data_IF_349294528348
#
_entry.id   IF_349294528348
#
_cell.length_a   1.000
_cell.length_b   1.000
_cell.length_c   1.000
_cell.angle_alpha   90.00
_cell.angle_beta   90.00
_cell.angle_gamma   90.00
#
_symmetry.space_group_name_H-M   'P 1'
#
loop_
_entity.id
_entity.type
_entity.pdbx_description
1 polymer ?
#
# COMPACT_ATOMS: atom_id res chain seq x y z
N UNK A 1 -22.53 -64.31 7.71
CA UNK A 1 -22.60 -63.36 6.46
C UNK A 1 -22.65 -62.21 6.72
N UNK A 2 -23.34 -61.12 7.91
CA UNK A 2 -22.82 -59.94 8.59
C UNK A 2 -22.09 -59.17 8.42
N UNK A 3 -21.21 -60.06 9.17
CA UNK A 3 -18.96 -59.27 9.16
C UNK A 3 -18.70 -58.93 8.23
N UNK A 4 -18.62 -59.95 6.91
CA UNK A 4 -18.16 -58.89 5.91
C UNK A 4 -18.96 -58.20 5.19
N UNK A 5 -19.95 -58.03 5.22
CA UNK A 5 -20.66 -56.97 4.99
C UNK A 5 -19.97 -55.54 5.58
N UNK A 6 -19.95 -55.56 7.40
CA UNK A 6 -19.50 -54.26 7.62
C UNK A 6 -17.79 -54.35 7.40
N UNK A 7 -17.04 -55.13 7.19
CA UNK A 7 -15.53 -55.21 6.88
C UNK A 7 -15.37 -54.36 5.44
N UNK A 8 -15.89 -55.04 4.64
CA UNK A 8 -15.86 -54.16 3.19
C UNK A 8 -16.83 -52.69 3.62
N UNK A 9 -17.14 -52.22 4.34
CA UNK A 9 -17.64 -50.92 4.30
C UNK A 9 -16.42 -49.68 5.10
N UNK A 10 -15.78 -50.53 6.08
CA UNK A 10 -15.15 -49.62 6.98
C UNK A 10 -13.77 -49.62 6.18
N UNK A 11 -13.05 -50.86 4.86
CA UNK A 11 -12.13 -50.70 4.16
C UNK A 11 -12.55 -49.38 2.84
N UNK A 12 -13.73 -49.27 2.40
CA UNK A 12 -14.22 -48.17 1.93
C UNK A 12 -14.11 -46.99 2.21
N UNK A 13 -14.17 -47.01 3.41
CA UNK A 13 -13.88 -45.85 4.36
C UNK A 13 -12.50 -45.51 5.08
N UNK A 14 -11.67 -46.50 5.13
CA UNK A 14 -10.83 -45.96 5.14
C UNK A 14 -9.76 -45.87 3.58
N UNK A 15 -10.02 -46.20 2.47
CA UNK A 15 -9.76 -46.03 1.31
C UNK A 15 -10.43 -44.66 1.23
N UNK A 16 -11.30 -44.18 1.27
CA UNK A 16 -11.73 -42.39 0.72
C UNK A 16 -11.10 -41.91 1.96
N UNK A 17 -10.82 -41.93 3.01
CA UNK A 17 -9.86 -41.22 3.74
C UNK A 17 -8.35 -41.13 3.73
N UNK A 18 -8.07 -42.46 3.04
CA UNK A 18 -6.50 -42.38 2.18
C UNK A 18 -6.52 -41.57 1.29
N UNK A 19 -7.70 -41.81 0.85
CA UNK A 19 -7.35 -40.97 -1.04
C UNK A 19 -7.69 -39.50 -0.56
N UNK A 20 -8.02 -38.85 0.55
CA UNK A 20 -8.21 -37.42 1.01
C UNK A 20 -6.80 -37.11 1.91
N UNK A 21 -5.77 -38.03 1.69
CA UNK A 21 -4.48 -37.81 2.07
C UNK A 21 -3.89 -36.61 0.96
N UNK A 22 -4.30 -36.52 -0.37
CA UNK A 22 -3.96 -34.99 -1.11
C UNK A 22 -3.53 -34.03 -0.37
N UNK A 23 -4.23 -33.91 1.04
CA UNK A 23 -3.74 -32.46 1.82
C UNK A 23 -2.14 -32.80 2.50
N UNK A 24 -1.64 -33.98 3.09
CA UNK A 24 -0.64 -34.13 3.75
C UNK A 24 0.32 -34.35 2.21
N UNK A 25 0.48 -34.75 1.14
CA UNK A 25 0.94 -34.81 0.30
C UNK A 25 1.16 -33.41 -0.40
N UNK A 26 0.49 -32.40 -0.26
CA UNK A 26 0.44 -30.73 -0.34
C UNK A 26 1.47 -29.96 0.81
N UNK A 27 1.25 -30.78 1.86
CA UNK A 27 2.02 -30.16 2.90
C UNK A 27 3.06 -30.66 3.02
N UNK A 28 3.68 -31.85 2.53
CA UNK A 28 5.27 -32.69 2.51
C UNK A 28 5.92 -32.37 1.16
N UNK A 29 5.05 -31.80 -0.31
CA UNK A 29 5.68 -31.52 -1.37
C UNK A 29 5.85 -29.86 -1.70
N UNK A 30 5.00 -29.54 -1.46
CA UNK A 30 4.87 -27.77 -1.39
C UNK A 30 6.18 -27.44 -0.55
N UNK A 31 6.92 -26.83 -1.12
CA UNK A 31 8.17 -26.42 -0.24
C UNK A 31 7.50 -24.79 0.62
N UNK A 32 8.32 -24.45 1.88
CA UNK A 32 7.43 -23.67 2.79
C UNK A 32 7.66 -22.43 1.70
N UNK A 33 6.46 -21.67 1.86
CA UNK A 33 6.84 -19.99 1.03
C UNK A 33 7.64 -19.03 1.50
N UNK A 34 8.73 -18.60 -0.26
CA UNK A 34 9.85 -18.30 0.68
C UNK A 34 9.33 -16.80 1.61
N UNK A 35 10.17 -16.01 2.16
CA UNK A 35 10.13 -14.81 2.63
C UNK A 35 9.59 -13.98 1.87
N UNK A 36 10.15 -13.71 0.64
CA UNK A 36 9.87 -12.71 -0.11
C UNK A 36 8.29 -13.16 -0.42
N UNK A 37 7.59 -14.41 -0.77
CA UNK A 37 6.57 -14.61 -1.18
C UNK A 37 5.50 -14.02 0.01
N UNK A 38 5.72 -14.31 1.18
CA UNK A 38 4.96 -13.98 2.62
C UNK A 38 4.65 -12.48 2.79
N UNK A 39 6.12 -11.64 2.44
CA UNK A 39 5.84 -10.21 2.33
C UNK A 39 4.93 -9.83 1.19
N UNK A 40 5.34 -10.58 0.01
CA UNK A 40 4.18 -9.71 -1.62
C UNK A 40 2.76 -10.36 -0.78
N UNK A 41 2.67 -11.77 -0.14
CA UNK A 41 1.09 -12.07 0.13
C UNK A 41 0.65 -10.84 1.34
N UNK A 42 0.88 -10.32 2.29
CA UNK A 42 1.04 -9.34 3.36
C UNK A 42 0.95 -8.41 2.82
N UNK A 43 1.45 -7.71 1.77
CA UNK A 43 1.12 -6.24 1.13
C UNK A 43 -0.18 -6.40 0.57
N UNK A 44 -0.35 -7.70 -1.05
CA UNK A 44 -1.60 -7.39 -1.37
C UNK A 44 -2.49 -7.82 -0.51
N UNK A 45 -2.63 -8.74 0.99
CA UNK A 45 -3.47 -8.85 1.77
C UNK A 45 -3.88 -6.98 2.29
N UNK A 46 -2.49 -6.10 2.50
CA UNK A 46 -2.97 -4.95 2.97
C UNK A 46 -4.11 -4.01 1.89
N UNK A 47 -3.36 -4.44 0.65
CA UNK A 47 -3.49 -3.36 -0.48
C UNK A 47 -5.15 -3.61 -1.11
N UNK A 48 -5.38 -5.05 -0.62
CA UNK A 48 -7.10 -5.45 -0.53
C UNK A 48 -7.85 -5.46 0.52
N UNK A 49 -7.19 -5.19 1.63
CA UNK A 49 -8.11 -4.62 2.68
C UNK A 49 -8.06 -3.09 2.88
N UNK A 50 -7.19 -2.02 2.14
CA UNK A 50 -7.37 -1.07 1.68
C UNK A 50 -9.07 -0.32 1.64
N UNK A 51 -9.38 1.04 2.29
CA UNK A 51 -10.23 1.65 1.50
C UNK A 51 -10.00 2.47 0.33
N UNK A 52 -10.77 2.37 -0.56
CA UNK A 52 -10.74 2.91 -1.78
C UNK A 52 -11.40 4.33 -2.09
N UNK A 53 -11.04 5.17 -2.93
CA UNK A 53 -11.90 6.66 -2.99
C UNK A 53 -12.60 7.30 -1.78
N UNK A 54 -12.23 7.40 -0.91
CA UNK A 54 -12.85 7.87 -0.04
C UNK A 54 -12.47 9.62 -0.23
N UNK A 55 -13.33 10.14 0.08
CA UNK A 55 -13.66 11.89 -0.17
C UNK A 55 -12.49 12.53 0.41
N UNK A 56 -11.53 13.34 0.31
CA UNK A 56 -11.04 14.04 1.03
C UNK A 56 -11.35 15.38 2.04
N UNK A 57 -12.24 15.69 1.78
CA UNK A 57 -13.62 15.77 2.64
C UNK A 57 -14.01 15.27 4.07
N UNK A 58 -13.97 14.51 3.45
CA UNK A 58 -14.61 13.27 4.57
C UNK A 58 -13.27 12.84 5.63
N UNK A 59 -12.14 13.07 4.99
CA UNK A 59 -11.04 12.76 6.40
C UNK A 59 -10.32 13.91 6.71
N UNK A 60 -11.28 15.37 6.17
CA UNK A 60 -10.54 16.40 6.78
C UNK A 60 -12.08 16.62 8.05
N UNK A 61 -13.19 16.17 7.67
CA UNK A 61 -14.09 16.69 8.79
C UNK A 61 -13.90 16.02 9.75
N UNK A 62 -14.32 15.00 9.09
CA UNK A 62 -14.25 13.26 10.58
C UNK A 62 -12.95 12.93 10.41
N UNK A 63 -11.63 13.37 11.21
CA UNK A 63 -10.05 12.60 11.69
C UNK A 63 -10.56 11.57 12.27
N UNK A 64 -11.30 11.53 13.65
CA UNK A 64 -11.44 10.08 14.65
C UNK A 64 -12.13 9.16 13.67
N UNK A 65 -13.00 9.20 13.14
CA UNK A 65 -13.45 8.28 12.17
C UNK A 65 -12.80 7.18 11.09
N UNK A 66 -11.64 8.00 10.95
CA UNK A 66 -11.11 7.24 9.76
C UNK A 66 -9.66 7.13 10.70
N UNK A 67 -9.15 7.16 12.06
CA UNK A 67 -8.03 7.42 12.65
C UNK A 67 -7.49 5.46 12.62
N UNK A 68 -6.39 5.33 12.23
CA UNK A 68 -5.71 4.46 11.78
C UNK A 68 -6.51 3.28 10.71
N UNK A 69 -7.38 3.84 9.92
CA UNK A 69 -7.93 3.12 8.91
C UNK A 69 -6.89 2.57 7.63
N UNK A 70 -6.60 1.95 6.95
CA UNK A 70 -5.89 1.82 5.70
C UNK A 70 -6.52 2.22 4.71
N UNK A 71 -5.75 3.31 3.91
CA UNK A 71 -6.66 3.96 2.82
C UNK A 71 -5.65 3.98 1.96
N UNK A 72 -6.24 4.11 0.27
CA UNK A 72 -5.64 3.98 -0.70
C UNK A 72 -5.87 5.95 -1.05
N UNK A 73 -4.67 6.84 -1.31
CA UNK A 73 -4.59 7.87 -1.95
C UNK A 73 -3.62 7.81 -3.25
N UNK A 74 -4.58 9.02 -3.98
CA UNK A 74 -3.92 8.87 -5.49
C UNK A 74 -3.53 9.94 -5.87
N UNK A 75 -2.34 10.32 -6.45
CA UNK A 75 -2.03 11.67 -6.63
C UNK A 75 -0.81 11.75 -7.29
N UNK A 76 -0.51 13.37 -7.63
CA UNK A 76 1.22 13.93 -8.35
C UNK A 76 1.85 13.81 -6.67
N UNK A 77 2.64 13.77 -6.73
CA UNK A 77 3.59 14.14 -5.49
C UNK A 77 4.57 15.95 -6.24
N UNK A 78 4.13 16.77 -5.17
CA UNK A 78 4.41 17.97 -5.94
C UNK A 78 5.60 18.55 -4.85
N UNK A 79 5.70 18.29 -3.65
CA UNK A 79 7.59 18.61 -3.05
C UNK A 79 7.62 17.09 -2.01
N UNK A 80 9.15 17.12 -1.58
CA UNK A 80 9.76 16.09 -0.89
C UNK A 80 10.36 16.81 -0.42
N UNK A 81 10.22 16.17 1.13
CA UNK A 81 10.64 16.70 2.74
C UNK A 81 11.79 15.68 2.49
N UNK A 82 12.29 15.57 4.11
CA UNK A 82 13.05 14.47 4.46
C UNK A 82 12.23 13.21 4.34
N UNK A 83 11.31 13.37 5.62
CA UNK A 83 10.93 11.91 6.09
C UNK A 83 9.29 12.05 5.72
N UNK A 84 8.85 13.05 4.55
CA UNK A 84 7.57 13.36 3.60
C UNK A 84 7.53 13.46 2.40
N UNK A 85 6.49 13.82 2.10
CA UNK A 85 6.11 14.52 0.75
C UNK A 85 4.51 14.85 0.54
N UNK A 86 4.37 16.10 0.06
CA UNK A 86 3.43 16.74 -0.27
C UNK A 86 2.73 16.12 -1.70
N UNK A 87 1.41 15.26 -1.62
CA UNK A 87 0.74 14.81 -2.49
C UNK A 87 -0.08 15.51 -2.62
N UNK A 88 -0.45 16.02 -3.86
CA UNK A 88 -2.12 16.17 -4.63
C UNK A 88 -2.43 15.78 -5.53
N UNK A 89 -3.98 15.88 -4.99
CA UNK A 89 -5.18 14.85 -6.09
C UNK A 89 -5.89 16.39 -6.88
N UNK A 90 -5.95 15.90 -8.79
CA UNK A 90 -6.14 16.61 -9.30
C UNK A 90 -7.53 16.03 -9.32
N UNK A 91 -8.50 17.20 -9.16
CA UNK A 91 -10.32 16.85 -9.45
C UNK A 91 -10.61 16.56 -10.33
N UNK A 92 -9.89 16.56 -12.13
CA UNK A 92 -10.87 16.59 -13.13
C UNK A 92 -10.07 14.94 -13.15
N UNK A 93 -9.39 14.22 -12.78
CA UNK A 93 -9.34 12.85 -12.71
C UNK A 93 -9.87 12.05 -11.85
N UNK A 94 -10.21 12.59 -10.70
CA UNK A 94 -10.52 11.53 -9.44
C UNK A 94 -11.59 12.11 -8.76
N UNK A 95 -12.49 13.51 -9.48
CA UNK A 95 -13.56 14.27 -8.39
C UNK A 95 -13.06 14.44 -7.02
N UNK A 96 -11.52 14.77 -6.87
CA UNK A 96 -10.70 14.85 -5.59
C UNK A 96 -10.05 16.00 -5.69
N UNK A 97 -10.16 16.97 -4.96
CA UNK A 97 -9.19 18.54 -4.76
C UNK A 97 -8.68 18.17 -3.11
N UNK A 98 -7.38 17.72 -3.00
CA UNK A 98 -7.02 17.68 -2.21
C UNK A 98 -5.40 17.88 -2.17
N UNK A 99 -5.26 18.18 -0.87
CA UNK A 99 -3.50 17.84 -0.33
C UNK A 99 -3.61 16.90 0.50
N UNK A 100 -2.33 15.96 0.22
CA UNK A 100 -2.61 14.73 1.25
C UNK A 100 -0.92 14.99 2.22
N UNK A 101 -0.51 14.95 3.08
CA UNK A 101 1.32 15.09 3.55
C UNK A 101 1.64 13.29 4.06
N UNK A 102 2.08 12.73 3.28
CA UNK A 102 2.34 11.30 3.52
C UNK A 102 3.87 11.39 3.74
N UNK A 103 3.28 10.46 5.06
CA UNK A 103 5.22 9.93 5.84
C UNK A 103 5.26 9.15 5.60
N UNK A 104 7.20 9.25 4.91
CA UNK A 104 7.74 7.49 5.10
C UNK A 104 8.74 7.26 6.09
N UNK A 105 8.98 6.39 6.55
CA UNK A 105 10.12 6.09 7.62
C UNK A 105 11.26 5.34 6.99
N UNK A 106 11.11 5.88 5.33
CA UNK A 106 13.02 5.78 5.07
C UNK A 106 12.41 6.49 3.74
N UNK A 107 14.17 7.37 3.30
CA UNK A 107 14.29 8.17 2.65
C UNK A 107 13.81 6.93 1.37
N UNK A 108 12.89 8.44 0.24
CA UNK A 108 12.92 8.13 -1.41
C UNK A 108 14.12 7.55 -2.05
N UNK A 109 14.45 6.67 -2.75
CA UNK A 109 15.46 6.32 -3.34
C UNK A 109 16.16 7.54 -4.31
N UNK A 110 17.28 8.00 -3.77
CA UNK A 110 17.91 9.54 -4.27
C UNK A 110 19.03 8.55 -5.89
N UNK A 111 19.01 9.64 -6.72
CA UNK A 111 19.37 9.57 -7.83
C UNK A 111 21.35 9.68 -7.91
N UNK A 112 21.68 8.43 -8.09
CA UNK A 112 23.41 8.46 -8.65
C UNK A 112 23.71 7.58 -7.54
N UNK A 113 24.94 6.72 -7.57
CA UNK A 113 25.60 6.43 -8.89
C UNK A 113 26.07 4.99 -9.73
N UNK A 114 26.08 4.89 -10.37
CA UNK A 114 25.98 2.85 -11.39
C UNK A 114 25.00 2.13 -11.43
N UNK A 115 25.30 1.07 -12.13
CA UNK A 115 24.19 1.21 -13.53
C UNK A 115 22.61 0.82 -13.37
N UNK A 116 21.71 1.03 -13.14
CA UNK A 116 19.99 1.12 -13.84
C UNK A 116 19.41 0.08 -12.93
N UNK A 117 18.38 -0.35 -12.35
CA UNK A 117 17.21 0.14 -13.56
C UNK A 117 16.14 0.60 -12.45
N UNK A 118 14.61 1.16 -12.94
CA UNK A 118 12.95 1.11 -12.45
C UNK A 118 12.86 2.59 -12.41
N UNK A 119 11.69 3.14 -12.75
CA UNK A 119 11.22 4.07 -12.67
C UNK A 119 11.07 4.78 -11.22
N UNK A 120 11.97 5.89 -10.68
CA UNK A 120 11.72 6.40 -9.38
C UNK A 120 10.75 7.27 -9.47
N UNK A 121 10.26 7.51 -8.22
CA UNK A 121 9.39 8.45 -7.82
C UNK A 121 9.41 9.70 -7.36
N UNK A 122 9.97 10.82 -7.85
CA UNK A 122 9.93 11.61 -7.26
C UNK A 122 9.10 12.78 -7.69
N UNK A 123 8.95 14.46 -7.25
CA UNK A 123 8.59 15.54 -7.97
C UNK A 123 7.82 15.55 -9.45
N UNK A 124 6.23 15.53 -9.82
CA UNK A 124 5.87 14.80 -10.81
C UNK A 124 4.92 13.66 -11.01
N UNK A 125 5.52 12.90 -10.28
CA UNK A 125 4.95 11.70 -10.25
C UNK A 125 4.01 11.30 -9.72
N UNK A 126 3.02 10.55 -10.78
CA UNK A 126 1.81 10.12 -10.10
C UNK A 126 2.03 8.19 -9.39
N UNK A 127 1.42 8.94 -8.27
CA UNK A 127 1.58 7.70 -7.10
C UNK A 127 0.14 7.13 -7.04
N UNK A 128 0.10 5.40 -6.18
CA UNK A 128 -0.66 5.17 -4.99
C UNK A 128 -0.18 4.70 -4.15
N UNK A 129 -0.54 5.68 -2.96
CA UNK A 129 -0.16 5.37 -1.72
C UNK A 129 -1.16 4.33 -0.93
N UNK A 130 -0.48 3.85 -0.46
CA UNK A 130 -1.51 2.42 0.91
C UNK A 130 -0.81 2.81 2.13
N UNK A 131 -1.28 3.70 3.14
CA UNK A 131 -1.27 3.66 4.55
C UNK A 131 -2.20 4.13 5.05
N UNK A 132 -1.73 3.72 6.21
CA UNK A 132 -2.73 4.08 7.50
C UNK A 132 -2.90 5.74 7.10
N UNK A 133 -4.51 5.87 7.98
CA UNK A 133 -4.77 7.71 8.04
C UNK A 133 -3.95 7.65 9.37
N UNK A 134 -3.88 9.04 9.83
CA UNK A 134 -2.73 9.21 10.83
C UNK A 134 -3.30 10.62 11.47
N UNK A 135 -4.90 11.22 11.25
CA UNK A 135 -4.78 12.45 11.03
C UNK A 135 -4.70 13.52 10.51
N UNK A 136 -4.89 15.07 10.98
CA UNK A 136 -4.43 16.08 10.14
C UNK A 136 -3.25 16.91 10.24
N UNK A 137 -2.62 17.18 9.50
CA UNK A 137 -1.20 17.92 9.87
C UNK A 137 -1.36 19.00 9.10
N UNK A 138 -0.41 20.20 9.56
CA UNK A 138 0.06 21.48 8.29
C UNK A 138 1.05 21.71 7.94
N UNK A 139 1.45 22.07 6.80
CA UNK A 139 2.65 22.29 5.91
C UNK A 139 2.61 23.74 6.38
N UNK A 140 3.51 24.54 6.70
CA UNK A 140 3.87 25.72 6.08
C UNK A 140 4.19 26.08 4.38
N UNK A 141 3.44 27.09 3.61
CA UNK A 141 3.74 27.54 3.11
C UNK A 141 5.11 28.10 2.90
N UNK A 142 5.61 28.44 3.57
CA UNK A 142 6.87 29.08 2.76
C UNK A 142 8.12 27.54 2.73
N UNK A 143 7.60 26.87 3.61
CA UNK A 143 8.45 25.31 2.86
C UNK A 143 8.39 24.81 2.00
N UNK A 144 7.52 25.96 1.13
CA UNK A 144 7.47 24.92 -0.55
C UNK A 144 8.56 25.36 -1.31
N UNK A 145 9.21 24.90 -1.95
CA UNK A 145 10.43 25.28 -2.89
C UNK A 145 9.24 26.32 -4.13
N UNK A 146 10.23 27.27 -4.57
CA UNK A 146 10.48 28.56 -5.59
C UNK A 146 9.66 27.84 -6.67
N UNK A 147 10.57 26.94 -7.08
CA UNK A 147 10.43 25.72 -7.94
C UNK A 147 8.75 24.93 -8.12
N UNK A 148 8.59 24.12 -7.22
CA UNK A 148 7.42 24.10 -6.75
C UNK A 148 6.37 24.66 -6.96
N UNK A 149 6.21 26.09 -7.02
CA UNK A 149 4.91 26.74 -6.69
C UNK A 149 5.69 27.53 -8.56
N UNK A 150 6.26 28.11 -8.74
CA UNK A 150 6.57 28.05 -10.81
C UNK A 150 5.89 26.87 -11.17
N UNK A 151 6.21 25.70 -11.00
CA UNK A 151 5.79 24.33 -11.81
C UNK A 151 4.71 24.29 -11.93
N UNK A 152 3.81 24.41 -10.49
CA UNK A 152 2.42 24.75 -10.38
C UNK A 152 1.66 25.84 -9.98
N UNK A 153 1.53 26.79 -10.62
CA UNK A 153 1.12 28.10 -10.61
C UNK A 153 -0.73 27.84 -10.13
N UNK A 154 -1.40 26.75 -10.83
CA UNK A 154 -2.31 26.75 -10.58
C UNK A 154 -3.13 26.71 -9.53
N UNK A 155 -1.81 25.68 -8.81
CA UNK A 155 -1.88 25.40 -6.76
C UNK A 155 -2.00 26.07 -6.14
N UNK A 156 -3.27 26.36 -5.13
CA UNK A 156 -3.20 27.18 -3.89
C UNK A 156 -2.85 26.87 -2.67
N UNK A 157 -1.43 26.86 -2.69
CA UNK A 157 -0.48 26.55 -1.13
C UNK A 157 -0.93 27.08 -0.14
N UNK A 158 -1.97 27.95 0.49
CA UNK A 158 -2.62 28.64 1.21
C UNK A 158 -3.13 27.60 2.30
N UNK A 159 -3.91 26.39 1.22
CA UNK A 159 -4.50 25.29 1.55
C UNK A 159 -4.06 24.80 2.17
N UNK A 160 -2.56 24.39 2.88
CA UNK A 160 -2.12 23.87 3.57
C UNK A 160 -2.11 23.63 4.75
N UNK A 161 -3.34 23.70 5.60
CA UNK A 161 -3.86 23.80 6.77
C UNK A 161 -4.11 22.74 7.39
N UNK A 162 -4.39 22.10 7.92
CA UNK A 162 -5.38 20.85 8.32
C UNK A 162 -5.65 19.66 7.52
N UNK A 163 -4.88 19.10 6.72
CA UNK A 163 -4.51 18.41 5.56
C UNK A 163 -4.57 17.15 6.06
N UNK A 164 -5.07 16.12 5.88
CA UNK A 164 -5.06 14.91 5.66
C UNK A 164 -3.57 14.02 5.71
N UNK A 165 -3.06 13.30 6.51
CA UNK A 165 -1.79 12.83 7.02
C UNK A 165 -1.60 11.23 6.81
N UNK A 166 -0.95 10.56 5.89
CA UNK A 166 -0.90 9.49 5.48
C UNK A 166 0.50 8.80 6.18
N UNK A 167 0.61 7.84 6.83
CA UNK A 167 1.94 6.73 7.26
C UNK A 167 1.75 5.92 6.05
N UNK A 168 2.87 6.01 5.38
CA UNK A 168 2.54 4.96 4.05
C UNK A 168 3.52 3.68 4.53
N UNK A 169 2.67 2.59 3.85
CA UNK A 169 3.02 1.47 4.18
C UNK A 169 3.56 0.51 2.44
N UNK A 170 2.94 1.33 1.76
CA UNK A 170 3.47 0.46 0.23
C UNK A 170 2.96 1.85 -0.40
N UNK A 171 4.20 2.12 -1.93
CA UNK A 171 3.89 3.17 -2.77
C UNK A 171 3.88 2.32 -4.04
N UNK A 172 3.20 2.17 -5.05
CA UNK A 172 3.05 1.85 -5.94
C UNK A 172 2.97 3.14 -7.30
N UNK A 173 3.53 3.13 -8.33
CA UNK A 173 3.49 3.75 -9.47
C UNK A 173 2.26 3.43 -10.61
N UNK A 174 1.31 4.81 -10.64
CA UNK A 174 0.02 5.00 -11.22
C UNK A 174 0.12 3.84 -12.59
N UNK A 175 1.26 3.83 -13.08
CA UNK A 175 1.02 2.98 -14.52
C UNK A 175 0.50 1.48 -13.80
N UNK A 176 0.84 0.97 -12.44
CA UNK A 176 0.71 -0.23 -12.11
C UNK A 176 -0.85 -0.77 -11.64
N UNK A 177 -1.40 -0.60 -12.35
CA UNK A 177 -2.87 -1.17 -12.27
C UNK A 177 -3.34 -2.49 -11.21
N UNK A 178 -2.49 -3.18 -11.19
CA UNK A 178 -2.84 -4.41 -10.75
C UNK A 178 -2.18 -4.64 -8.85
N UNK A 179 -0.96 -3.23 -8.72
CA UNK A 179 -0.51 -3.40 -7.85
C UNK A 179 0.48 -4.33 -7.51
N UNK A 180 1.46 -5.17 -8.34
CA UNK A 180 2.57 -6.30 -8.62
C UNK A 180 3.20 -5.90 -7.69
N UNK A 181 3.71 -4.29 -8.53
CA UNK A 181 5.43 -3.81 -7.95
C UNK A 181 5.68 -3.09 -7.70
N UNK A 182 5.67 -2.89 -6.09
CA UNK A 182 5.77 -1.52 -5.49
C UNK A 182 7.28 -0.53 -5.31
N UNK A 183 7.10 0.31 -5.81
CA UNK A 183 8.35 1.30 -5.76
C UNK A 183 8.74 1.51 -4.78
N UNK A 184 7.67 1.71 -3.66
CA UNK A 184 8.87 1.69 -2.36
C UNK A 184 7.67 0.92 -1.06
N UNK A 185 8.19 0.28 -0.10
CA UNK A 185 7.59 -0.13 0.90
C UNK A 185 8.02 -0.14 2.36
N UNK A 186 7.31 0.19 3.47
CA UNK A 186 8.17 1.24 4.56
C UNK A 186 8.86 -0.31 5.14
N UNK A 187 9.95 0.33 5.79
CA UNK A 187 10.60 -0.17 6.77
C UNK A 187 10.14 -1.12 7.41
N UNK A 188 9.68 -0.54 8.69
CA UNK A 188 8.63 -0.84 9.73
C UNK A 188 7.76 -2.32 8.93
N UNK A 189 7.05 -2.44 7.72
CA UNK A 189 6.51 -3.60 7.62
C UNK A 189 6.89 -4.92 7.09
N UNK A 190 8.43 -4.15 6.28
CA UNK A 190 9.16 -5.47 5.99
C UNK A 190 9.74 -6.12 7.07
N UNK A 191 10.34 -4.72 8.19
CA UNK A 191 10.80 -5.47 9.24
C UNK A 191 9.52 -6.54 10.76
N UNK A 192 8.51 -6.60 10.29
CA UNK A 192 7.12 -7.18 10.87
C UNK A 192 7.15 -8.30 10.14
N UNK A 193 7.00 -8.59 8.46
CA UNK A 193 6.77 -9.62 8.24
C UNK A 193 8.11 -10.67 6.89
N UNK A 194 9.50 -9.70 7.29
CA UNK A 194 10.24 -10.66 6.55
C UNK A 194 11.73 -10.88 7.46
N UNK A 195 11.62 -11.06 8.90
CA UNK A 195 12.11 -11.99 10.42
C UNK A 195 12.09 -13.05 10.03
#
# INVERSE_FOLDING_TARGET
MRAKLFLNSAILLLVLTLSSCSILNYLLETPPPSKEELLLKSLQEFVQSSLYNINYNSLRLNPEAYEDEKIRVFGVIIEEFENDFLLFTNPFEDNEYGFYRIKIDSPLPKQGEFPKPLKYISRGSEVNVFGYYSGLTSIDPSKISAESKRLNPHIDYTRLRNIPTIEAVVIYDRADQRFEKPVWISQKFINQHYK
#
